data_IF_156954496941
#
_entry.id   IF_156954496941
#
_cell.length_a   1.000
_cell.length_b   1.000
_cell.length_c   1.000
_cell.angle_alpha   90.00
_cell.angle_beta   90.00
_cell.angle_gamma   90.00
#
_symmetry.space_group_name_H-M   'P 1'
#
loop_
_entity.id
_entity.type
_entity.pdbx_description
1 polymer ?
#
# COMPACT_ATOMS: atom_id res chain seq x y z
N UNK A 1 -16.60 4.59 -12.75
CA UNK A 1 -17.00 5.08 -11.15
C UNK A 1 -15.28 5.22 -10.94
N UNK A 2 -14.70 6.35 -10.38
CA UNK A 2 -13.47 6.38 -10.07
C UNK A 2 -13.35 5.97 -8.98
N UNK A 3 -12.72 4.33 -8.54
CA UNK A 3 -12.47 4.01 -7.18
C UNK A 3 -11.01 5.46 -7.01
N UNK A 4 -10.88 5.30 -5.42
CA UNK A 4 -9.57 6.06 -4.93
C UNK A 4 -8.59 4.82 -4.38
N UNK A 5 -7.61 4.88 -4.10
CA UNK A 5 -6.87 4.16 -3.21
C UNK A 5 -6.53 4.68 -1.78
N UNK A 6 -7.22 4.25 -0.76
CA UNK A 6 -7.27 4.56 0.94
C UNK A 6 -5.90 5.14 1.34
N UNK A 7 -5.70 6.22 2.07
CA UNK A 7 -4.61 6.79 2.52
C UNK A 7 -4.73 6.13 4.15
N UNK A 8 -3.23 5.39 4.27
CA UNK A 8 -3.24 4.55 5.57
C UNK A 8 -3.27 6.09 6.65
N UNK A 9 -3.99 5.46 7.89
CA UNK A 9 -3.98 6.25 8.79
C UNK A 9 -4.35 5.58 9.77
N UNK A 10 -3.39 5.83 11.12
CA UNK A 10 -3.32 4.63 12.58
C UNK A 10 -5.09 4.54 12.91
N UNK A 11 -5.24 3.67 12.37
CA UNK A 11 -6.57 2.81 13.32
C UNK A 11 -7.04 1.54 12.76
N UNK A 12 -6.84 1.54 11.46
CA UNK A 12 -7.33 0.66 11.09
C UNK A 12 -6.32 -0.57 9.91
N UNK A 13 -5.62 -1.15 9.91
CA UNK A 13 -4.66 -2.16 9.33
C UNK A 13 -5.65 -2.90 8.20
N UNK A 14 -6.39 -3.62 8.81
CA UNK A 14 -7.11 -4.69 7.80
C UNK A 14 -7.86 -4.49 7.00
N UNK A 15 -8.78 -3.05 7.20
CA UNK A 15 -9.44 -2.31 6.65
C UNK A 15 -8.82 -1.86 5.34
N UNK A 16 -7.60 -1.16 5.78
CA UNK A 16 -7.03 -0.62 5.10
C UNK A 16 -6.31 -1.60 3.39
N UNK A 17 -5.92 -2.22 4.11
CA UNK A 17 -5.25 -3.72 3.60
C UNK A 17 -6.56 -4.28 2.58
N UNK A 18 -7.62 -4.56 2.90
CA UNK A 18 -8.94 -4.84 2.50
C UNK A 18 -8.93 -4.29 1.29
N UNK A 19 -9.34 -3.18 1.66
CA UNK A 19 -9.86 -2.26 0.88
C UNK A 19 -8.20 -1.93 -0.69
N UNK A 20 -7.26 -1.92 -0.71
CA UNK A 20 -6.25 -1.91 -0.94
C UNK A 20 -6.02 -3.35 -2.59
N UNK A 21 -7.02 -4.48 -1.45
CA UNK A 21 -6.84 -5.68 -2.58
C UNK A 21 -8.17 -5.54 -3.46
N UNK A 22 -9.06 -4.40 -3.26
CA UNK A 22 -9.90 -4.56 -4.02
C UNK A 22 -9.53 -3.52 -4.75
N UNK A 23 -9.12 -2.49 -4.59
CA UNK A 23 -8.73 -1.49 -5.59
C UNK A 23 -8.07 -2.40 -6.81
N UNK A 24 -6.89 -2.89 -5.87
CA UNK A 24 -6.06 -3.53 -7.13
C UNK A 24 -6.73 -4.60 -8.25
N UNK A 25 -7.25 -5.22 -7.41
CA UNK A 25 -8.72 -5.94 -8.19
C UNK A 25 -9.37 -5.29 -9.25
N UNK A 26 -10.19 -4.34 -9.35
CA UNK A 26 -10.57 -3.45 -9.88
C UNK A 26 -9.91 -3.07 -10.84
N UNK A 27 -8.74 -2.31 -10.62
CA UNK A 27 -7.59 -1.80 -11.64
C UNK A 27 -6.96 -2.72 -12.43
N UNK A 28 -6.56 -3.59 -11.99
CA UNK A 28 -6.24 -4.77 -12.67
C UNK A 28 -4.73 -4.69 -12.44
N UNK A 29 -4.28 -4.24 -11.79
CA UNK A 29 -2.82 -3.73 -11.36
C UNK A 29 -1.82 -4.96 -10.67
N UNK A 30 -0.74 -4.62 -12.01
CA UNK A 30 -0.11 -5.87 -11.93
C UNK A 30 1.09 -5.79 -10.47
N UNK A 31 1.06 -7.15 -9.96
CA UNK A 31 1.93 -7.47 -9.07
C UNK A 31 3.27 -6.63 -8.22
N UNK A 32 3.89 -6.28 -9.40
CA UNK A 32 5.09 -5.85 -9.18
C UNK A 32 4.46 -4.05 -9.06
N UNK A 33 3.69 -3.61 -9.38
CA UNK A 33 2.84 -1.99 -9.15
C UNK A 33 2.13 -1.86 -7.57
N UNK A 34 2.11 -2.92 -7.33
CA UNK A 34 0.85 -2.87 -6.23
C UNK A 34 1.89 -2.38 -5.17
N UNK A 35 2.77 -2.69 -4.64
CA UNK A 35 3.52 -1.97 -3.35
C UNK A 35 3.83 -0.72 -3.54
N UNK A 36 4.61 -0.50 -4.65
CA UNK A 36 5.08 0.88 -5.26
C UNK A 36 3.25 1.81 -4.80
N UNK A 37 2.48 1.41 -5.25
CA UNK A 37 0.98 1.99 -5.47
C UNK A 37 0.38 2.36 -3.95
N UNK A 38 0.65 1.09 -3.03
CA UNK A 38 0.73 1.26 -1.49
C UNK A 38 1.63 2.01 -1.01
N UNK A 39 2.74 1.61 -1.33
CA UNK A 39 3.66 2.81 0.04
C UNK A 39 3.54 4.05 -0.59
N UNK A 40 2.62 5.04 -1.75
CA UNK A 40 2.45 6.11 -1.68
C UNK A 40 1.44 7.09 -1.13
N UNK A 41 1.06 5.96 -0.44
CA UNK A 41 -0.37 6.29 0.31
C UNK A 41 -0.21 5.77 1.97
N UNK A 42 1.03 5.44 2.29
CA UNK A 42 1.45 5.31 3.54
C UNK A 42 1.92 7.30 3.85
N UNK A 43 2.12 7.30 5.39
CA UNK A 43 2.46 8.22 6.41
C UNK A 43 2.92 8.23 7.26
N UNK A 44 3.39 9.33 8.19
CA UNK A 44 4.04 8.84 9.49
C UNK A 44 4.69 8.22 9.97
N UNK A 45 4.49 7.53 10.68
CA UNK A 45 5.98 6.55 11.05
C UNK A 45 5.59 4.94 9.88
N UNK A 46 4.69 4.95 9.84
CA UNK A 46 4.21 3.37 8.35
C UNK A 46 5.21 3.97 7.48
N UNK A 47 5.52 5.28 6.59
CA UNK A 47 6.25 5.19 5.63
C UNK A 47 7.90 5.64 6.34
N UNK A 48 7.83 5.99 7.20
CA UNK A 48 9.63 6.08 7.70
C UNK A 48 10.11 4.57 7.90
N UNK A 49 9.21 3.85 8.87
CA UNK A 49 9.19 2.33 8.80
C UNK A 49 9.19 1.73 7.46
N UNK A 50 8.33 1.14 6.08
CA UNK A 50 8.75 1.28 5.02
C UNK A 50 10.16 1.41 4.30
N UNK A 51 10.77 2.60 4.48
CA UNK A 51 11.96 3.26 3.63
C UNK A 51 12.96 2.56 4.23
N UNK A 52 12.99 2.24 5.89
CA UNK A 52 13.70 1.06 6.17
C UNK A 52 13.64 0.04 5.84
N UNK A 53 12.82 -0.61 6.18
CA UNK A 53 12.86 -2.18 5.37
C UNK A 53 12.88 -2.07 3.87
N UNK A 54 12.85 -1.43 2.95
CA UNK A 54 13.30 -1.66 1.63
C UNK A 54 14.72 -1.56 1.23
N UNK A 55 15.30 -0.77 2.26
CA UNK A 55 16.70 -0.31 2.53
C UNK A 55 17.67 -1.68 2.64
N UNK A 56 16.96 -1.85 3.30
CA UNK A 56 17.98 -3.65 4.01
C UNK A 56 17.11 -4.72 3.05
N UNK A 57 15.73 -5.02 2.53
CA UNK A 57 15.37 -6.33 1.97
C UNK A 57 14.88 -5.68 0.69
N UNK A 58 15.33 -4.80 0.25
CA UNK A 58 14.57 -4.36 -1.46
C UNK A 58 12.70 -4.48 -0.77
N UNK A 59 12.05 -3.60 -2.20
CA UNK A 59 10.84 -3.63 -2.60
C UNK A 59 10.33 -5.05 -2.01
N UNK A 60 8.88 -5.58 -1.07
CA UNK A 60 9.09 -7.02 -0.95
C UNK A 60 7.85 -6.97 -2.72
N UNK A 61 7.36 -8.21 -2.19
CA UNK A 61 6.13 -8.73 -3.08
C UNK A 61 4.50 -7.79 -2.12
N UNK A 62 3.71 -7.56 -2.81
CA UNK A 62 2.11 -7.88 -1.58
C UNK A 62 2.21 -8.32 -1.28
#
# INVERSE_FOLDING_TARGET
MRMKFPRWKDGDLNGWISYAEIFFHFHRTLEESKMEIASIQLEGDAIQWYDLYETYYGVPSW
#
